data_IF_438764418001
#
_entry.id   IF_438764418001
#
_cell.length_a   1.000
_cell.length_b   1.000
_cell.length_c   1.000
_cell.angle_alpha   90.00
_cell.angle_beta   90.00
_cell.angle_gamma   90.00
#
_symmetry.space_group_name_H-M   'P 1'
#
loop_
_entity.id
_entity.type
_entity.pdbx_description
1 polymer ?
#
# COMPACT_ATOMS: atom_id res chain seq x y z
N UNK A 1 -22.80 4.43 -8.53
CA UNK A 1 -21.66 3.41 -9.09
C UNK A 1 -20.83 4.32 -8.85
N UNK A 2 -20.28 3.57 -7.57
CA UNK A 2 -18.53 4.75 -7.46
C UNK A 2 -17.69 4.22 -8.12
N UNK A 3 -17.04 5.13 -8.76
CA UNK A 3 -15.54 4.87 -9.87
C UNK A 3 -14.35 4.77 -8.90
N UNK A 4 -13.94 2.97 -8.52
CA UNK A 4 -13.27 2.77 -7.66
C UNK A 4 -12.18 3.76 -7.67
N UNK A 5 -11.75 4.75 -7.41
CA UNK A 5 -10.39 5.37 -8.33
C UNK A 5 -9.21 4.35 -7.47
N UNK A 6 -8.09 4.42 -8.40
CA UNK A 6 -6.76 3.49 -8.65
C UNK A 6 -5.62 4.93 -7.67
N UNK A 7 -5.15 4.13 -7.06
CA UNK A 7 -3.63 4.56 -6.47
C UNK A 7 -3.02 4.66 -7.40
N UNK A 8 -1.88 5.04 -7.53
CA UNK A 8 -0.52 4.41 -7.44
C UNK A 8 0.06 4.39 -6.87
N UNK A 9 1.47 3.84 -6.12
CA UNK A 9 1.86 3.03 -5.17
C UNK A 9 2.87 4.77 -4.77
N UNK A 10 3.17 5.35 -5.18
CA UNK A 10 3.42 6.97 -4.67
C UNK A 10 2.06 7.45 -3.84
N UNK A 11 1.00 7.59 -4.48
CA UNK A 11 0.08 8.04 -4.14
C UNK A 11 -0.39 7.23 -2.37
N UNK A 12 -0.45 5.85 -2.26
CA UNK A 12 -0.35 4.75 -1.26
C UNK A 12 0.47 5.62 -0.21
N UNK A 13 1.75 5.67 -0.59
CA UNK A 13 3.18 5.81 0.08
C UNK A 13 2.71 7.48 1.10
N UNK A 14 2.24 8.35 0.09
CA UNK A 14 1.73 9.40 0.70
C UNK A 14 0.88 9.24 1.75
N UNK A 15 -0.36 8.96 1.45
CA UNK A 15 -1.45 8.44 2.64
C UNK A 15 -0.83 7.14 3.97
N UNK A 16 0.12 7.02 3.88
CA UNK A 16 1.05 6.57 4.50
C UNK A 16 2.16 7.17 5.33
N UNK A 17 1.85 8.28 5.52
CA UNK A 17 2.68 9.91 5.85
C UNK A 17 4.19 9.90 5.23
N UNK A 18 4.28 9.88 4.66
CA UNK A 18 5.42 9.99 3.14
C UNK A 18 4.96 11.37 2.84
N UNK A 19 6.14 12.90 3.45
CA UNK A 19 6.35 13.93 2.94
C UNK A 19 7.24 14.05 2.05
N UNK A 20 8.04 13.65 2.07
CA UNK A 20 9.18 13.72 1.26
C UNK A 20 10.15 12.66 0.14
N UNK A 21 10.06 13.00 -0.48
CA UNK A 21 10.43 12.14 -1.67
C UNK A 21 11.63 10.54 -0.86
N UNK A 22 12.37 10.95 0.11
CA UNK A 22 13.26 9.93 0.69
C UNK A 22 12.48 9.00 1.16
N UNK A 23 11.59 9.63 2.05
CA UNK A 23 10.09 8.55 2.41
C UNK A 23 9.43 8.14 1.33
N UNK A 24 8.72 8.63 0.63
CA UNK A 24 8.17 7.80 -0.45
C UNK A 24 8.93 6.62 -0.86
N UNK A 25 10.05 7.05 -1.67
CA UNK A 25 11.35 6.14 -1.75
C UNK A 25 11.08 4.35 -0.57
N UNK A 26 11.39 5.30 0.80
CA UNK A 26 11.07 3.94 1.60
C UNK A 26 9.58 3.08 2.02
N UNK A 27 8.97 4.02 2.00
CA UNK A 27 7.18 3.41 1.75
C UNK A 27 7.01 2.73 0.44
N UNK A 28 7.49 2.99 -0.86
CA UNK A 28 7.40 2.25 -2.03
C UNK A 28 8.05 0.86 -1.78
N UNK A 29 8.89 0.86 -1.36
CA UNK A 29 9.87 -0.35 -0.96
C UNK A 29 9.49 -1.11 0.31
N UNK A 30 8.84 -0.47 1.12
CA UNK A 30 7.87 -1.10 2.17
C UNK A 30 6.33 -1.85 2.01
N UNK A 31 5.82 -1.33 0.79
CA UNK A 31 4.54 -1.98 0.28
C UNK A 31 5.15 -2.83 -1.05
N UNK A 32 6.50 -2.88 -1.63
CA UNK A 32 7.23 -4.18 -2.23
C UNK A 32 7.53 -5.55 -1.63
N UNK A 33 7.58 -5.01 -0.38
CA UNK A 33 7.70 -5.57 0.51
C UNK A 33 6.74 -7.04 0.48
N UNK A 34 5.83 -5.87 1.28
CA UNK A 34 4.45 -6.23 1.58
C UNK A 34 3.40 -7.20 0.73
N UNK A 35 3.79 -6.67 -0.95
CA UNK A 35 3.46 -7.53 -1.88
C UNK A 35 3.48 -9.18 -1.89
N UNK A 36 5.29 -8.76 -1.74
CA UNK A 36 5.94 -9.95 -1.54
C UNK A 36 5.70 -11.10 -1.17
N UNK A 37 5.27 -10.54 0.51
CA UNK A 37 4.38 -11.51 1.79
C UNK A 37 3.43 -11.72 1.68
N UNK A 38 2.31 -10.98 0.81
CA UNK A 38 1.28 -11.59 0.42
C UNK A 38 0.33 -10.69 1.92
N UNK A 39 0.80 -9.59 2.42
CA UNK A 39 0.35 -9.20 3.88
C UNK A 39 0.00 -7.67 3.16
N UNK A 40 0.01 -6.89 2.07
CA UNK A 40 -0.06 -5.70 1.68
C UNK A 40 -1.78 -5.55 1.02
N UNK A 41 -2.13 -4.40 0.97
CA UNK A 41 -3.67 -3.94 0.15
C UNK A 41 -3.55 -4.80 -0.79
N UNK A 42 -4.83 -5.17 -1.82
CA UNK A 42 -4.78 -5.67 -3.04
C UNK A 42 -4.60 -4.47 -3.61
N UNK A 43 -3.84 -5.38 -5.08
CA UNK A 43 -3.23 -4.78 -6.14
C UNK A 43 -3.52 -5.18 -7.47
N UNK A 44 -3.59 -4.67 -8.71
CA UNK A 44 -3.59 -4.73 -9.94
C UNK A 44 -2.46 -4.18 -10.63
N UNK A 45 -1.90 -4.91 -11.51
CA UNK A 45 -1.01 -5.37 -12.10
C UNK A 45 -1.13 -4.67 -13.37
N UNK A 46 -0.90 -3.35 -13.85
CA UNK A 46 -1.13 -2.73 -15.13
C UNK A 46 0.26 -2.44 -16.32
N UNK A 47 0.32 -3.59 -16.89
CA UNK A 47 1.78 -3.63 -17.48
C UNK A 47 2.86 -3.51 -16.41
N UNK A 48 3.54 -2.07 -16.49
CA UNK A 48 5.19 -2.23 -15.62
C UNK A 48 3.97 -1.02 -14.53
N UNK A 49 2.91 -1.29 -13.89
CA UNK A 49 2.43 0.05 -12.87
C UNK A 49 1.94 -0.86 -11.99
N UNK A 50 2.29 -0.41 -10.91
CA UNK A 50 1.22 -1.04 -9.26
C UNK A 50 0.15 -0.22 -8.91
N UNK A 51 -1.19 -0.40 -9.22
CA UNK A 51 -1.87 0.28 -9.03
C UNK A 51 -3.00 -0.79 -7.53
N UNK A 52 -3.47 -0.02 -6.82
CA UNK A 52 -4.69 0.05 -5.73
C UNK A 52 -5.35 0.75 -5.69
N UNK A 53 -6.96 -0.57 -5.92
CA UNK A 53 -7.82 0.25 -5.83
C UNK A 53 -8.01 0.78 -3.86
N UNK A 54 -8.67 2.48 -3.98
CA UNK A 54 -8.57 3.42 -3.00
C UNK A 54 -9.21 2.30 -1.63
N UNK A 55 -10.29 1.50 -2.00
CA UNK A 55 -11.32 0.52 -1.24
C UNK A 55 -10.26 -0.33 -0.64
N UNK A 56 -9.39 -1.02 -1.15
CA UNK A 56 -8.59 -1.98 -0.80
C UNK A 56 -7.29 -1.51 -0.03
N UNK A 57 -7.11 -0.38 -0.20
CA UNK A 57 -5.93 0.65 0.64
C UNK A 57 -6.85 1.07 2.10
N UNK A 58 -8.26 1.35 2.08
CA UNK A 58 -8.66 1.93 3.06
C UNK A 58 -9.18 0.56 3.97
N UNK A 59 -9.61 -0.53 3.00
CA UNK A 59 -9.85 -1.81 4.27
C UNK A 59 -8.44 -2.05 4.74
N UNK A 60 -7.48 -2.16 4.24
CA UNK A 60 -6.22 -2.86 5.51
C UNK A 60 -5.46 -1.78 5.84
N UNK A 61 -5.66 -0.35 5.76
CA UNK A 61 -5.56 0.52 6.73
C UNK A 61 -6.56 0.35 7.92
N UNK A 62 -7.97 -0.04 7.85
CA UNK A 62 -8.71 -0.26 9.00
C UNK A 62 -8.50 -1.54 9.40
N UNK A 63 -7.91 -2.47 8.50
CA UNK A 63 -7.59 -3.67 9.40
C UNK A 63 -6.67 -3.64 10.38
N UNK A 64 -6.06 -2.58 10.31
CA UNK A 64 -4.96 -2.17 11.13
C UNK A 64 -3.14 -2.81 10.37
N UNK A 65 -3.08 -1.84 10.14
CA UNK A 65 -1.12 -2.38 9.72
C UNK A 65 -0.76 -3.43 10.83
N UNK A 66 -1.38 -3.17 11.71
CA UNK A 66 -1.03 -3.77 13.28
C UNK A 66 -1.00 -5.42 13.18
N UNK A 67 -2.00 -6.49 12.19
CA UNK A 67 -1.71 -7.61 11.39
C UNK A 67 -0.44 -8.10 11.28
N UNK A 68 0.38 -7.23 10.66
CA UNK A 68 2.03 -8.04 10.75
C UNK A 68 2.83 -7.75 11.37
N UNK A 69 2.52 -7.41 13.04
CA UNK A 69 3.33 -7.56 14.29
C UNK A 69 3.22 -8.93 14.89
N UNK A 70 3.23 -10.03 13.44
CA UNK A 70 3.81 -10.95 14.17
C UNK A 70 5.36 -11.98 14.25
N UNK A 71 5.68 -11.01 14.89
CA UNK A 71 7.39 -11.57 15.58
C UNK A 71 7.44 -10.62 16.86
N UNK A 72 7.30 -10.48 17.94
CA UNK A 72 8.04 -10.12 19.13
C UNK A 72 8.48 -11.87 19.76
N UNK A 73 9.94 -11.48 19.54
CA UNK A 73 10.55 -12.35 20.13
C UNK A 73 12.20 -11.68 20.25
#
# INVERSE_FOLDING_TARGET
MVLQQMMTTTQVARLFGAETPEEIRTRQGYLAQLRFRGQGPRFVKHGRMILYPETAVAEWLEEGETNCTRSIA
#
